data_IF_209880816383
#
_entry.id   IF_209880816383
#
_cell.length_a   1.000
_cell.length_b   1.000
_cell.length_c   1.000
_cell.angle_alpha   90.00
_cell.angle_beta   90.00
_cell.angle_gamma   90.00
#
_symmetry.space_group_name_H-M   'P 1'
#
loop_
_entity.id
_entity.type
_entity.pdbx_description
1 polymer ?
#
# COMPACT_ATOMS: atom_id res chain seq x y z
N UNK A 1 -34.14 2.47 -36.84
CA UNK A 1 -32.58 3.25 -37.38
C UNK A 1 -32.61 3.55 -38.72
N UNK A 2 -32.18 5.08 -39.10
CA UNK A 2 -32.31 5.63 -40.41
C UNK A 2 -31.00 6.12 -40.92
N UNK A 3 -30.81 5.49 -42.11
CA UNK A 3 -29.52 5.15 -42.64
C UNK A 3 -29.61 6.41 -43.96
N UNK A 4 -28.75 7.35 -43.64
CA UNK A 4 -28.20 8.70 -44.57
C UNK A 4 -26.97 8.16 -45.12
N UNK A 5 -27.10 8.27 -46.59
CA UNK A 5 -26.35 7.97 -47.00
C UNK A 5 -24.73 9.61 -47.00
N UNK A 6 -23.98 9.37 -45.91
CA UNK A 6 -22.66 10.39 -46.36
C UNK A 6 -22.10 10.45 -47.54
N UNK A 7 -22.09 12.07 -48.00
CA UNK A 7 -21.62 12.74 -49.17
C UNK A 7 -20.27 13.51 -48.59
N UNK A 8 -20.42 14.37 -48.35
CA UNK A 8 -19.54 15.64 -48.20
C UNK A 8 -18.40 15.26 -47.06
N UNK A 9 -18.41 14.56 -46.04
CA UNK A 9 -17.88 14.03 -45.49
C UNK A 9 -17.79 12.31 -45.22
N UNK A 10 -17.96 11.84 -46.45
CA UNK A 10 -17.78 10.92 -46.58
C UNK A 10 -16.17 9.62 -46.23
N UNK A 11 -15.60 10.65 -46.51
CA UNK A 11 -13.77 10.28 -45.74
C UNK A 11 -13.64 10.58 -44.03
N UNK A 12 -13.97 11.64 -43.37
CA UNK A 12 -14.29 11.61 -41.99
C UNK A 12 -14.75 10.79 -41.64
N UNK A 13 -16.02 10.73 -41.67
CA UNK A 13 -17.00 9.65 -41.15
C UNK A 13 -16.27 8.02 -41.39
N UNK A 14 -15.67 7.90 -42.61
CA UNK A 14 -14.72 6.40 -42.26
C UNK A 14 -14.30 6.67 -41.76
N UNK A 15 -12.87 7.61 -41.75
CA UNK A 15 -12.01 7.44 -40.67
C UNK A 15 -12.19 7.64 -39.17
N UNK A 16 -13.33 8.12 -38.85
CA UNK A 16 -14.43 8.17 -37.61
C UNK A 16 -14.24 7.18 -37.24
N UNK A 17 -14.50 6.14 -37.81
CA UNK A 17 -15.55 4.79 -37.27
C UNK A 17 -13.86 3.87 -36.85
N UNK A 18 -12.71 4.56 -36.69
CA UNK A 18 -11.84 3.94 -36.66
C UNK A 18 -11.22 4.22 -35.19
N UNK A 19 -11.02 2.69 -34.46
CA UNK A 19 -10.38 3.35 -33.05
C UNK A 19 -9.22 3.81 -32.72
N UNK A 20 -9.21 4.69 -31.70
CA UNK A 20 -8.19 6.19 -31.71
C UNK A 20 -8.26 7.23 -32.66
N UNK A 21 -8.79 7.10 -33.80
CA UNK A 21 -9.17 8.51 -34.64
C UNK A 21 -9.84 9.71 -34.18
N UNK A 22 -9.80 10.55 -33.31
CA UNK A 22 -10.30 11.03 -32.32
C UNK A 22 -10.77 12.67 -32.97
N UNK A 23 -9.88 12.87 -34.10
CA UNK A 23 -10.10 14.22 -35.05
C UNK A 23 -11.30 14.11 -35.89
N UNK A 24 -11.69 12.58 -36.62
CA UNK A 24 -12.34 12.52 -38.22
C UNK A 24 -13.76 12.68 -37.58
N UNK A 25 -13.81 13.48 -36.67
CA UNK A 25 -15.48 12.87 -35.99
C UNK A 25 -16.55 14.33 -36.58
N UNK A 26 -17.50 13.65 -37.61
CA UNK A 26 -18.06 14.14 -38.75
C UNK A 26 -19.12 14.74 -38.04
N UNK A 27 -19.43 14.02 -36.57
CA UNK A 27 -20.54 14.58 -35.46
C UNK A 27 -20.31 14.52 -34.14
N UNK A 28 -19.78 15.47 -34.07
CA UNK A 28 -19.86 16.22 -32.60
C UNK A 28 -21.38 16.20 -32.06
N UNK A 29 -22.01 15.30 -31.38
CA UNK A 29 -23.55 15.61 -31.03
C UNK A 29 -23.01 16.92 -29.89
N UNK A 30 -23.78 17.67 -29.86
CA UNK A 30 -23.87 18.27 -28.52
C UNK A 30 -24.31 17.74 -27.39
N UNK A 31 -23.47 17.35 -26.68
CA UNK A 31 -23.56 15.98 -25.57
C UNK A 31 -24.23 17.31 -24.51
N UNK A 32 -25.44 17.26 -23.93
CA UNK A 32 -25.24 18.12 -22.56
C UNK A 32 -23.78 18.16 -21.90
N UNK A 33 -23.56 19.14 -20.89
CA UNK A 33 -23.05 18.62 -19.61
C UNK A 33 -23.00 17.54 -18.64
N UNK A 34 -24.59 17.41 -18.47
CA UNK A 34 -24.87 16.27 -17.39
C UNK A 34 -24.81 15.23 -18.07
N UNK A 35 -24.93 14.87 -19.21
CA UNK A 35 -25.13 13.83 -19.87
C UNK A 35 -23.97 13.29 -20.22
N UNK A 36 -22.90 14.30 -20.43
CA UNK A 36 -21.38 14.09 -20.20
C UNK A 36 -20.74 13.12 -18.68
N UNK A 37 -21.40 14.15 -17.89
CA UNK A 37 -21.04 14.20 -16.34
C UNK A 37 -21.15 12.67 -15.90
N UNK A 38 -22.70 12.20 -16.80
CA UNK A 38 -22.91 10.69 -16.21
C UNK A 38 -22.26 9.62 -17.17
N UNK A 39 -21.67 9.97 -18.21
CA UNK A 39 -20.66 8.83 -19.13
C UNK A 39 -19.37 9.15 -18.56
N UNK A 40 -18.77 10.19 -18.05
CA UNK A 40 -17.62 10.69 -17.28
C UNK A 40 -16.83 9.15 -16.67
N UNK A 41 -16.33 8.24 -17.09
CA UNK A 41 -15.37 7.32 -16.27
C UNK A 41 -14.82 8.45 -14.85
N UNK A 42 -15.55 8.19 -14.17
CA UNK A 42 -14.75 8.98 -12.77
C UNK A 42 -13.86 7.57 -11.95
N UNK A 43 -12.69 7.27 -12.34
CA UNK A 43 -12.33 6.59 -10.99
C UNK A 43 -11.74 7.29 -10.73
N UNK A 44 -11.80 7.16 -8.88
CA UNK A 44 -11.15 7.52 -7.90
C UNK A 44 -10.04 6.46 -7.15
N UNK A 45 -8.75 7.04 -6.74
CA UNK A 45 -7.68 5.79 -6.72
C UNK A 45 -8.49 5.31 -5.05
N UNK A 46 -8.71 4.24 -4.58
CA UNK A 46 -8.43 3.43 -3.33
C UNK A 46 -8.06 4.54 -2.43
N UNK A 47 -9.05 4.81 -1.81
CA UNK A 47 -8.09 5.80 -0.79
C UNK A 47 -7.39 5.13 0.62
N UNK A 48 -7.74 3.46 0.96
CA UNK A 48 -7.40 2.41 1.59
C UNK A 48 -8.92 2.63 2.87
N UNK A 49 -9.09 1.70 3.68
CA UNK A 49 -9.62 1.85 4.74
C UNK A 49 -9.38 3.35 6.19
N UNK A 50 -10.71 3.25 6.58
CA UNK A 50 -10.69 4.47 7.40
C UNK A 50 -10.04 4.12 8.86
N UNK A 51 -9.74 3.30 9.29
CA UNK A 51 -9.79 2.37 10.35
C UNK A 51 -9.24 0.71 10.26
N UNK A 52 -8.02 0.01 11.41
CA UNK A 52 -8.09 -1.47 11.21
C UNK A 52 -8.88 -1.52 11.93
N UNK A 53 -9.84 -2.44 11.25
CA UNK A 53 -11.28 -2.93 12.40
C UNK A 53 -10.70 -4.22 13.36
N UNK A 54 -9.59 -4.76 12.56
CA UNK A 54 -9.05 -6.37 13.68
C UNK A 54 -7.91 -5.63 14.37
N UNK A 55 -7.66 -4.97 14.54
CA UNK A 55 -6.92 -4.04 15.61
C UNK A 55 -7.65 -3.53 16.99
N UNK A 56 -8.74 -2.87 16.31
CA UNK A 56 -9.58 -1.93 17.08
C UNK A 56 -10.47 -3.34 17.66
N UNK A 57 -10.73 -4.53 17.28
CA UNK A 57 -11.28 -5.45 18.19
C UNK A 57 -10.58 -6.23 19.08
N UNK A 58 -9.24 -6.25 18.65
CA UNK A 58 -8.20 -6.50 19.53
C UNK A 58 -7.77 -6.13 20.75
N UNK A 59 -7.55 -4.69 20.59
CA UNK A 59 -7.03 -4.02 21.71
C UNK A 59 -8.15 -3.20 22.53
N UNK A 60 -9.25 -3.61 21.72
CA UNK A 60 -10.47 -3.05 22.60
C UNK A 60 -10.49 -1.05 22.00
N UNK A 61 -9.73 -0.38 21.60
CA UNK A 61 -9.56 0.69 21.22
C UNK A 61 -9.44 1.22 20.27
N UNK A 62 -9.97 2.69 19.33
CA UNK A 62 -10.04 2.72 18.36
C UNK A 62 -8.48 2.31 17.46
N UNK A 63 -8.35 1.84 16.25
CA UNK A 63 -7.30 1.56 15.93
C UNK A 63 -7.73 2.28 14.48
N UNK A 64 -6.84 4.00 14.04
CA UNK A 64 -6.92 4.40 12.87
C UNK A 64 -5.86 3.39 11.81
N UNK A 65 -5.57 3.75 10.58
CA UNK A 65 -4.94 3.57 10.08
C UNK A 65 -3.46 3.34 10.40
N UNK A 66 -2.49 3.16 9.86
CA UNK A 66 -1.14 2.93 9.76
C UNK A 66 -0.28 4.25 10.05
N UNK A 67 -0.63 4.24 8.54
CA UNK A 67 -0.22 6.28 8.25
C UNK A 67 -0.87 6.70 7.13
N UNK A 68 -1.10 7.73 6.58
CA UNK A 68 -1.36 8.41 5.18
C UNK A 68 -0.29 8.59 4.26
N UNK A 69 -0.59 8.29 3.25
CA UNK A 69 0.80 8.35 2.04
C UNK A 69 0.15 9.28 1.28
N UNK A 70 1.06 9.80 0.49
CA UNK A 70 0.19 10.68 -0.95
C UNK A 70 0.55 9.43 -2.47
N UNK A 71 -0.45 9.61 -2.95
CA UNK A 71 -0.62 8.54 -4.28
C UNK A 71 0.06 9.60 -5.50
N UNK A 72 0.20 8.76 -6.64
CA UNK A 72 0.56 9.88 -7.66
C UNK A 72 0.02 11.02 -8.35
N UNK A 73 -1.31 10.76 -8.18
CA UNK A 73 -2.52 11.91 -8.25
C UNK A 73 -2.99 12.90 -7.04
N UNK A 74 -1.86 12.71 -6.00
CA UNK A 74 -2.41 13.98 -4.77
C UNK A 74 -3.29 13.16 -3.81
N UNK A 75 -3.42 12.13 -4.44
CA UNK A 75 -4.74 11.37 -3.24
C UNK A 75 -4.66 11.09 -1.99
N UNK A 76 -5.42 11.40 -0.68
CA UNK A 76 -4.42 10.69 0.30
C UNK A 76 -4.47 9.56 0.41
N UNK A 77 -3.91 8.53 0.61
CA UNK A 77 -3.85 6.76 0.55
C UNK A 77 -4.07 6.60 1.88
N UNK A 78 -4.35 5.89 2.71
CA UNK A 78 -4.74 5.27 4.28
C UNK A 78 -4.13 4.06 3.96
N UNK A 79 -2.80 3.41 4.49
CA UNK A 79 -2.31 2.21 4.67
C UNK A 79 -2.89 1.89 5.62
N UNK A 80 -3.43 0.54 5.84
CA UNK A 80 -3.42 -0.23 6.67
C UNK A 80 -2.75 -1.63 6.18
N UNK A 81 -2.46 -2.19 7.69
CA UNK A 81 -1.69 -3.61 7.19
C UNK A 81 -1.87 -4.95 7.59
N UNK A 82 -3.47 -4.37 7.65
CA UNK A 82 -4.44 -5.64 7.91
C UNK A 82 -5.45 -6.11 6.57
N UNK A 83 -5.37 -7.44 6.24
CA UNK A 83 -6.72 -7.54 5.69
C UNK A 83 -7.63 -8.05 6.22
N UNK A 84 -8.52 -8.68 6.86
CA UNK A 84 -9.44 -9.09 7.95
C UNK A 84 -8.49 -8.74 9.37
N UNK A 85 -7.87 -10.85 9.33
CA UNK A 85 -6.84 -10.27 10.51
C UNK A 85 -5.61 -10.70 10.48
N UNK A 86 -5.57 -10.84 8.82
CA UNK A 86 -3.86 -10.89 8.19
C UNK A 86 -3.35 -9.70 8.13
N UNK A 87 -2.06 -9.95 8.72
CA UNK A 87 -0.97 -8.47 8.58
C UNK A 87 0.19 -8.75 7.78
N UNK A 88 0.35 -10.08 7.51
CA UNK A 88 1.51 -9.81 6.58
C UNK A 88 1.90 -9.18 5.35
N UNK A 89 3.13 -8.61 5.20
CA UNK A 89 3.43 -7.20 4.34
C UNK A 89 4.95 -8.16 3.85
N UNK A 90 5.64 -7.84 2.74
CA UNK A 90 6.60 -7.83 2.12
C UNK A 90 6.99 -6.49 1.39
N UNK A 91 8.27 -5.81 1.47
CA UNK A 91 8.82 -4.75 1.10
C UNK A 91 9.60 -5.19 0.26
N UNK A 92 9.76 -4.85 -1.19
CA UNK A 92 11.19 -4.77 -1.91
C UNK A 92 11.47 -4.00 -2.84
N UNK A 93 12.87 -3.49 -3.78
CA UNK A 93 13.01 -2.38 -3.81
C UNK A 93 14.64 -2.71 -3.99
N UNK A 94 15.24 -1.77 -4.87
CA UNK A 94 16.57 -1.49 -4.74
C UNK A 94 17.53 -1.38 -3.36
N UNK A 95 18.64 -1.28 -3.05
CA UNK A 95 19.89 -0.16 -2.70
C UNK A 95 18.86 1.06 -2.15
N UNK A 96 19.20 1.60 -1.10
CA UNK A 96 18.86 3.03 -1.29
C UNK A 96 17.39 3.46 -1.89
N UNK A 97 16.96 2.53 -2.39
CA UNK A 97 15.13 3.18 -2.61
C UNK A 97 14.83 3.56 -0.85
N UNK A 98 14.88 3.52 0.18
CA UNK A 98 14.06 3.94 1.16
C UNK A 98 13.37 2.68 1.88
N UNK A 99 13.95 1.21 1.87
CA UNK A 99 13.40 0.35 2.36
C UNK A 99 13.16 0.08 3.79
N UNK A 100 14.58 0.42 4.29
CA UNK A 100 14.77 0.86 6.09
C UNK A 100 13.88 1.62 6.59
N UNK A 101 13.97 3.01 5.87
CA UNK A 101 13.27 3.51 6.25
C UNK A 101 11.42 3.73 6.58
N UNK A 102 10.62 3.06 5.45
CA UNK A 102 10.04 2.62 5.35
C UNK A 102 9.67 1.36 6.35
N UNK A 103 10.16 0.74 6.82
CA UNK A 103 9.84 -0.39 7.66
C UNK A 103 10.37 0.23 9.38
N UNK A 104 11.05 1.20 9.18
CA UNK A 104 11.31 1.92 10.88
C UNK A 104 10.06 2.85 10.93
N UNK A 105 9.28 3.68 9.99
CA UNK A 105 7.96 4.33 9.91
C UNK A 105 6.92 3.23 10.19
N UNK A 106 6.92 2.23 9.14
CA UNK A 106 5.99 0.78 9.94
C UNK A 106 5.93 0.80 11.22
N UNK A 107 6.75 0.32 11.95
CA UNK A 107 7.37 0.06 13.52
C UNK A 107 7.30 1.10 14.51
N UNK A 108 7.45 2.28 14.29
CA UNK A 108 7.15 3.04 14.70
C UNK A 108 5.76 3.68 15.18
N UNK A 109 5.35 3.46 13.26
CA UNK A 109 3.76 3.76 13.59
C UNK A 109 2.36 2.88 14.45
N UNK A 110 3.13 1.72 14.39
CA UNK A 110 2.68 0.40 14.90
C UNK A 110 2.35 0.36 16.44
N UNK A 111 3.42 0.97 16.94
CA UNK A 111 4.01 1.37 18.36
C UNK A 111 2.79 2.30 18.81
N UNK A 112 1.93 3.00 18.13
CA UNK A 112 0.40 3.62 18.60
C UNK A 112 -0.33 3.02 18.83
N UNK A 113 -0.71 1.79 18.83
CA UNK A 113 -1.49 0.94 18.95
C UNK A 113 -1.52 0.57 20.34
N UNK A 114 -2.35 -0.23 21.32
CA UNK A 114 -2.25 -0.62 22.83
C UNK A 114 -1.96 -2.08 22.67
N UNK A 115 -0.90 -2.08 23.33
CA UNK A 115 -0.22 -3.18 23.81
C UNK A 115 0.48 -3.60 22.80
N UNK A 116 0.86 -2.97 21.64
CA UNK A 116 2.03 -3.76 20.31
C UNK A 116 2.96 -4.11 20.63
N UNK A 117 3.87 -5.16 20.03
CA UNK A 117 4.93 -5.21 20.24
C UNK A 117 5.52 -5.40 19.03
N UNK A 118 6.89 -5.32 19.13
CA UNK A 118 7.51 -5.12 17.31
C UNK A 118 9.19 -6.18 18.05
N UNK A 119 9.10 -6.64 17.00
CA UNK A 119 10.74 -7.54 17.10
C UNK A 119 11.26 -7.56 15.65
N UNK A 120 12.66 -7.20 15.50
CA UNK A 120 13.28 -6.75 14.50
C UNK A 120 14.28 -7.81 14.55
N UNK A 121 14.67 -8.65 13.13
CA UNK A 121 15.37 -9.41 13.01
C UNK A 121 16.29 -8.08 11.77
N UNK A 122 17.47 -7.52 12.20
CA UNK A 122 18.28 -6.38 11.40
C UNK A 122 19.52 -7.00 11.55
N UNK A 123 20.09 -7.17 9.91
CA UNK A 123 20.85 -7.51 9.65
C UNK A 123 22.12 -6.30 9.44
N UNK A 124 21.41 -5.47 8.99
CA UNK A 124 22.31 -4.11 8.74
C UNK A 124 21.96 -2.94 9.92
N UNK A 125 21.95 -3.33 11.22
CA UNK A 125 21.65 -2.40 12.09
C UNK A 125 20.92 -1.02 11.83
N UNK A 126 20.18 -1.00 10.74
CA UNK A 126 19.21 0.17 10.68
C UNK A 126 18.23 0.42 11.06
N UNK A 127 17.43 -0.89 12.08
CA UNK A 127 16.69 -0.29 13.02
C UNK A 127 16.96 0.43 14.14
N UNK A 128 18.22 -0.29 14.78
CA UNK A 128 18.97 0.66 15.74
C UNK A 128 18.39 1.76 16.23
N UNK A 129 18.34 2.82 15.52
CA UNK A 129 18.21 4.20 15.70
C UNK A 129 16.57 4.09 16.68
N UNK A 130 15.63 3.90 15.43
CA UNK A 130 14.30 3.17 15.49
C UNK A 130 13.84 2.23 17.01
N UNK A 131 14.75 1.95 17.37
CA UNK A 131 13.98 0.63 18.83
C UNK A 131 15.01 1.42 19.91
N UNK A 132 16.17 1.91 19.90
CA UNK A 132 15.98 3.03 20.92
C UNK A 132 15.03 4.19 21.45
N UNK A 133 14.48 4.75 20.04
CA UNK A 133 13.92 6.41 20.15
C UNK A 133 12.56 5.36 21.03
N UNK A 134 12.34 4.51 20.38
CA UNK A 134 10.99 3.61 20.96
C UNK A 134 10.96 2.97 22.49
N UNK A 135 12.51 3.14 23.00
CA UNK A 135 12.77 2.57 24.94
C UNK A 135 12.75 1.07 24.28
N UNK A 136 12.88 0.56 23.30
CA UNK A 136 13.65 -1.09 23.21
C UNK A 136 15.11 -1.32 23.52
N UNK A 137 15.05 -2.38 23.33
CA UNK A 137 16.59 -2.92 23.61
C UNK A 137 17.03 -3.42 22.27
N UNK A 138 18.30 -3.32 21.80
CA UNK A 138 18.94 -3.86 20.77
C UNK A 138 20.15 -4.77 20.86
N UNK A 139 19.97 -5.85 20.43
CA UNK A 139 21.01 -6.56 21.30
C UNK A 139 21.86 -6.89 19.86
N UNK A 140 23.03 -6.97 19.66
CA UNK A 140 24.22 -7.29 19.02
C UNK A 140 24.58 -8.48 18.49
N UNK A 141 23.97 -9.43 18.28
CA UNK A 141 24.26 -10.82 18.21
C UNK A 141 25.89 -10.89 17.61
N UNK A 142 26.75 -11.98 18.50
CA UNK A 142 28.07 -11.96 18.23
C UNK A 142 29.13 -10.96 17.92
N UNK A 143 28.83 -9.98 18.15
CA UNK A 143 29.93 -9.06 18.48
C UNK A 143 31.32 -9.35 20.03
N UNK A 144 30.37 -9.46 20.87
CA UNK A 144 31.15 -9.23 22.06
C UNK A 144 30.90 -10.23 22.91
N UNK A 145 29.85 -11.79 22.48
CA UNK A 145 29.78 -12.71 23.16
C UNK A 145 29.04 -12.96 24.04
N UNK A 146 28.44 -11.41 25.13
CA UNK A 146 27.44 -11.53 25.98
C UNK A 146 26.04 -11.81 25.34
N UNK A 147 25.52 -12.12 24.37
CA UNK A 147 24.46 -12.26 23.80
C UNK A 147 24.68 -13.35 22.52
N UNK A 148 24.17 -14.02 22.94
CA UNK A 148 23.84 -15.35 21.94
C UNK A 148 22.47 -16.48 21.54
N UNK A 149 22.34 -16.95 20.48
CA UNK A 149 21.05 -17.84 20.51
C UNK A 149 21.82 -18.88 21.05
N UNK A 150 20.91 -20.31 21.47
CA UNK A 150 21.31 -21.51 21.88
C UNK A 150 20.51 -22.01 20.98
N UNK A 151 20.33 -22.69 19.57
CA UNK A 151 19.06 -23.32 18.69
C UNK A 151 19.19 -24.87 19.13
N UNK A 152 20.58 -25.20 20.38
CA UNK A 152 20.66 -26.45 20.58
C UNK A 152 20.40 -26.75 22.00
N UNK A 153 20.00 -25.44 23.11
CA UNK A 153 19.69 -25.80 24.28
C UNK A 153 19.03 -27.00 24.95
N UNK A 154 18.37 -27.46 24.14
CA UNK A 154 17.19 -28.74 24.64
C UNK A 154 17.87 -29.96 24.18
N UNK A 155 19.08 -30.15 22.84
CA UNK A 155 19.24 -31.27 22.17
C UNK A 155 19.90 -32.82 23.29
N UNK A 156 19.51 -32.53 24.35
CA UNK A 156 20.08 -33.60 25.19
C UNK A 156 18.29 -34.38 25.57
N UNK A 157 17.53 -33.39 25.59
CA UNK A 157 15.96 -33.84 25.77
C UNK A 157 15.42 -34.31 24.63
N UNK A 158 15.09 -35.92 25.00
CA UNK A 158 15.02 -36.74 24.18
C UNK A 158 13.10 -36.74 24.17
N UNK A 159 12.59 -36.18 24.61
CA UNK A 159 10.95 -35.46 24.45
C UNK A 159 10.83 -34.76 23.02
N UNK A 160 12.06 -33.45 22.92
CA UNK A 160 11.84 -33.21 21.96
C UNK A 160 12.36 -33.80 20.55
N UNK A 161 12.46 -34.41 20.51
CA UNK A 161 13.02 -35.47 19.08
C UNK A 161 12.06 -35.43 17.83
#
# INVERSE_FOLDING_TARGET
>A
FTTIREGVNAVEAWLGSLPGHVYANVRQPLVHTLNLAHLMPLSSVWAGPATNEHLAKVTQTEAPPLFVAETSGSTPFRLSTHVEDVGHMLVVGPTGAGKSVLLALIALQFRRYAGAQVYVFDKGNSARAATLAMGGEHHALGADGSLAFQPLRSINDQASR
#
